data_IF_842183713950
#
_entry.id   IF_842183713950
#
_cell.length_a   1.000
_cell.length_b   1.000
_cell.length_c   1.000
_cell.angle_alpha   90.00
_cell.angle_beta   90.00
_cell.angle_gamma   90.00
#
_symmetry.space_group_name_H-M   'P 1'
#
loop_
_entity.id
_entity.type
_entity.pdbx_description
1 polymer ?
#
# COMPACT_ATOMS: atom_id res chain seq x y z
N UNK A 1 -24.91 -6.33 -8.05
CA UNK A 1 -24.11 -4.96 -7.71
C UNK A 1 -22.86 -5.39 -8.94
N UNK A 2 -22.45 -4.38 -9.82
CA UNK A 2 -21.48 -4.00 -10.74
C UNK A 2 -20.52 -2.75 -10.43
N UNK A 3 -19.48 -3.34 -10.57
CA UNK A 3 -18.48 -2.93 -10.80
C UNK A 3 -17.34 -2.98 -11.79
N UNK A 4 -16.40 -1.45 -12.32
CA UNK A 4 -15.73 -1.20 -12.88
C UNK A 4 -14.20 -0.58 -12.43
N UNK A 5 -13.08 -1.06 -12.99
CA UNK A 5 -11.69 -0.90 -12.45
C UNK A 5 -11.21 -0.03 -13.29
N UNK A 6 -11.22 1.40 -12.96
CA UNK A 6 -10.37 2.85 -13.23
C UNK A 6 -9.04 2.62 -13.78
N UNK A 7 -8.32 2.51 -12.26
CA UNK A 7 -7.25 2.25 -12.36
C UNK A 7 -6.38 1.41 -11.14
N UNK A 8 -5.30 0.62 -11.72
CA UNK A 8 -4.85 0.20 -10.76
C UNK A 8 -3.20 0.64 -10.50
N UNK A 9 -2.96 1.05 -9.13
CA UNK A 9 -1.36 2.22 -9.07
C UNK A 9 -0.94 1.74 -8.00
N UNK A 10 0.57 1.99 -7.78
CA UNK A 10 1.79 1.99 -6.47
C UNK A 10 1.08 2.81 -5.75
N UNK A 11 0.32 3.06 -4.45
CA UNK A 11 0.26 4.23 -3.73
C UNK A 11 1.77 4.55 -3.02
N UNK A 12 1.91 5.90 -1.91
CA UNK A 12 2.64 5.97 -1.44
C UNK A 12 3.59 5.52 -0.73
N UNK A 13 4.78 5.60 -1.01
CA UNK A 13 5.84 5.01 -0.20
C UNK A 13 6.12 4.96 1.03
N UNK A 14 5.61 4.34 1.86
CA UNK A 14 6.01 4.14 3.17
C UNK A 14 6.69 3.83 3.72
N UNK A 15 7.79 4.95 4.32
CA UNK A 15 9.50 4.36 4.91
C UNK A 15 9.29 3.45 6.16
N UNK A 16 9.89 2.58 6.27
CA UNK A 16 9.44 1.73 7.80
C UNK A 16 11.35 1.85 8.23
N UNK A 17 11.66 1.82 9.57
CA UNK A 17 12.87 1.57 10.47
C UNK A 17 12.59 1.05 11.70
N UNK A 18 13.31 -0.72 11.12
CA UNK A 18 13.55 -0.77 12.30
C UNK A 18 14.51 -0.95 13.45
N UNK A 19 14.71 -0.56 14.48
CA UNK A 19 16.12 -0.20 15.52
C UNK A 19 16.02 -1.22 17.09
N UNK A 20 16.97 -1.26 16.84
CA UNK A 20 17.21 -2.00 18.87
C UNK A 20 18.47 -1.32 18.92
N UNK A 21 18.33 -0.94 20.12
CA UNK A 21 19.54 -0.48 21.01
C UNK A 21 20.36 -1.61 21.29
N UNK A 22 22.08 -1.42 21.21
CA UNK A 22 23.09 -2.27 21.55
C UNK A 22 23.25 -3.81 20.75
N UNK A 23 22.03 -4.24 19.96
CA UNK A 23 22.18 -5.30 19.00
C UNK A 23 22.73 -5.18 17.47
N UNK A 24 22.93 -3.56 17.48
CA UNK A 24 23.56 -3.46 16.20
C UNK A 24 22.51 -3.63 15.05
N UNK A 25 21.30 -3.97 15.17
CA UNK A 25 20.32 -4.28 14.05
C UNK A 25 19.50 -2.94 14.35
N UNK A 26 19.70 -2.84 13.03
CA UNK A 26 18.69 -1.50 12.18
C UNK A 26 18.81 -1.96 10.78
N UNK A 27 16.98 -2.31 10.71
CA UNK A 27 16.44 -2.55 8.97
C UNK A 27 16.27 -1.04 8.87
N UNK A 28 16.31 -1.03 7.20
CA UNK A 28 15.56 0.00 6.85
C UNK A 28 14.81 -1.07 5.66
N UNK A 29 13.19 -0.59 5.23
CA UNK A 29 12.60 -1.41 4.31
C UNK A 29 11.81 -0.49 3.91
N UNK A 30 11.15 -0.29 2.58
CA UNK A 30 9.88 0.51 1.95
C UNK A 30 8.72 -0.31 1.47
N UNK A 31 7.53 -0.19 2.06
CA UNK A 31 6.28 -0.61 1.65
C UNK A 31 5.74 0.49 0.62
N UNK A 32 5.19 0.17 -0.86
CA UNK A 32 4.17 0.40 -1.64
C UNK A 32 2.65 -0.56 -1.50
N UNK A 33 1.67 0.02 -0.57
CA UNK A 33 0.29 -0.65 -0.83
C UNK A 33 0.23 -0.72 -2.43
N UNK A 34 -0.31 -1.71 -2.95
CA UNK A 34 -1.08 -1.60 -4.43
C UNK A 34 -2.60 -1.43 -4.42
N UNK A 35 -3.07 -0.11 -4.94
CA UNK A 35 -4.33 0.74 -4.37
C UNK A 35 -5.23 0.20 -6.21
N UNK A 36 -5.66 -0.16 -5.85
CA UNK A 36 -7.22 -0.23 -6.91
C UNK A 36 -8.46 0.97 -6.75
N UNK A 37 -8.76 1.29 -7.78
CA UNK A 37 -9.22 2.53 -7.59
C UNK A 37 -10.60 1.69 -8.69
N UNK A 38 -11.88 1.47 -8.19
CA UNK A 38 -13.17 1.27 -8.78
C UNK A 38 -14.12 2.13 -8.56
N UNK A 39 -14.82 1.87 -9.80
CA UNK A 39 -16.22 2.75 -9.37
C UNK A 39 -17.35 2.05 -9.69
N UNK A 40 -18.43 2.20 -8.92
CA UNK A 40 -19.84 1.66 -8.61
C UNK A 40 -20.28 1.73 -9.61
N UNK A 41 -21.11 0.87 -10.38
CA UNK A 41 -21.98 1.55 -11.71
C UNK A 41 -23.47 1.34 -10.72
N UNK A 42 -23.29 -0.08 -9.79
CA UNK A 42 -24.92 -0.22 -9.90
C UNK A 42 -24.97 -0.70 -8.64
N UNK A 43 -25.72 -0.62 -7.71
CA UNK A 43 -26.37 -1.22 -6.44
C UNK A 43 -27.67 -1.78 -6.72
N UNK A 44 -27.73 -3.06 -6.46
CA UNK A 44 -28.65 -3.81 -7.21
C UNK A 44 -28.52 -5.07 -5.76
#
# INVERSE_FOLDING_TARGET
>A
MTLEIMSQKKGEKIKVFKYKAKSRYRRSYGHRPQVTRVLVKKIS
#
